data_IF_606607073112
#
_entry.id   IF_606607073112
#
_cell.length_a   1.000
_cell.length_b   1.000
_cell.length_c   1.000
_cell.angle_alpha   90.00
_cell.angle_beta   90.00
_cell.angle_gamma   90.00
#
_symmetry.space_group_name_H-M   'P 1'
#
loop_
_entity.id
_entity.type
_entity.pdbx_description
1 polymer ?
#
# COMPACT_ATOMS: atom_id res chain seq x y z
N UNK A 1 -50.77 -28.82 -4.23
CA UNK A 1 -49.14 -28.35 -4.38
C UNK A 1 -49.18 -27.12 -4.10
N UNK A 2 -48.58 -26.58 -3.09
CA UNK A 2 -48.43 -25.14 -2.75
C UNK A 2 -47.38 -25.29 -3.20
N UNK A 3 -47.21 -23.86 -3.89
CA UNK A 3 -45.72 -22.98 -4.21
C UNK A 3 -45.15 -22.56 -3.25
N UNK A 4 -44.00 -23.04 -2.72
CA UNK A 4 -43.10 -22.46 -2.09
C UNK A 4 -42.35 -21.46 -3.10
N UNK A 5 -43.42 -19.72 -2.78
CA UNK A 5 -42.66 -18.62 -3.30
C UNK A 5 -41.23 -18.74 -2.66
N UNK A 6 -40.12 -18.77 -2.54
CA UNK A 6 -38.77 -18.06 -2.16
C UNK A 6 -38.65 -16.95 -1.83
N UNK A 7 -38.74 -16.97 -0.57
CA UNK A 7 -38.41 -15.63 -0.05
C UNK A 7 -37.38 -15.03 -0.80
N UNK A 8 -37.50 -13.22 -1.11
CA UNK A 8 -35.63 -12.97 -1.41
C UNK A 8 -35.31 -12.41 -0.25
N UNK A 9 -34.44 -13.44 0.01
CA UNK A 9 -33.16 -13.00 0.96
C UNK A 9 -32.89 -11.83 0.96
N UNK A 10 -33.10 -10.82 2.09
CA UNK A 10 -32.74 -9.22 2.49
C UNK A 10 -31.18 -9.06 1.75
N UNK A 11 -30.92 -8.55 0.91
CA UNK A 11 -29.66 -8.29 0.58
C UNK A 11 -28.98 -7.13 1.91
N UNK A 12 -28.54 -7.57 2.53
CA UNK A 12 -28.35 -6.36 3.93
C UNK A 12 -27.15 -5.95 3.18
N UNK A 13 -27.38 -4.36 3.44
CA UNK A 13 -25.91 -3.93 2.56
C UNK A 13 -24.64 -4.38 3.25
N UNK A 14 -24.54 -4.51 4.13
CA UNK A 14 -23.14 -5.05 5.10
C UNK A 14 -23.09 -6.87 4.54
N UNK A 15 -23.53 -7.54 4.42
CA UNK A 15 -23.75 -8.49 3.32
C UNK A 15 -22.39 -8.43 2.01
N UNK A 16 -23.30 -7.27 1.28
CA UNK A 16 -22.52 -6.58 0.37
C UNK A 16 -21.35 -6.05 0.21
N UNK A 17 -21.35 -5.54 1.95
CA UNK A 17 -19.66 -5.11 2.11
C UNK A 17 -18.83 -6.31 2.03
N UNK A 18 -19.12 -6.94 3.20
CA UNK A 18 -18.38 -8.32 3.54
C UNK A 18 -17.90 -9.03 2.13
N UNK A 19 -18.84 -9.24 1.08
CA UNK A 19 -18.28 -9.81 -0.04
C UNK A 19 -17.75 -9.04 -0.93
N UNK A 20 -17.52 -7.85 -1.09
CA UNK A 20 -16.72 -6.46 -1.51
C UNK A 20 -15.34 -6.70 -0.84
N UNK A 21 -15.51 -6.81 0.41
CA UNK A 21 -13.98 -6.60 1.23
C UNK A 21 -13.31 -8.12 1.09
N UNK A 22 -14.03 -9.36 0.88
CA UNK A 22 -13.45 -10.82 0.49
C UNK A 22 -12.55 -10.40 -0.82
N UNK A 23 -13.66 -9.89 -1.57
CA UNK A 23 -13.19 -10.05 -3.53
C UNK A 23 -11.97 -9.08 -3.30
N UNK A 24 -11.75 -7.88 -2.64
CA UNK A 24 -10.88 -6.98 -2.40
C UNK A 24 -9.73 -7.37 -2.17
N UNK A 25 -9.61 -8.28 -1.17
CA UNK A 25 -8.56 -9.04 -0.26
C UNK A 25 -7.40 -9.85 -1.09
N UNK A 26 -7.93 -10.09 -2.04
CA UNK A 26 -7.19 -10.97 -3.74
C UNK A 26 -7.22 -10.02 -4.66
N UNK A 27 -7.54 -8.92 -4.84
CA UNK A 27 -7.48 -7.76 -5.85
C UNK A 27 -6.16 -6.87 -5.65
N UNK A 28 -4.97 -7.84 -5.08
CA UNK A 28 -4.00 -7.16 -5.00
C UNK A 28 -2.87 -6.52 -6.01
N UNK A 29 -3.36 -6.30 -6.92
CA UNK A 29 -2.46 -5.60 -8.59
C UNK A 29 -2.88 -4.16 -8.42
N UNK A 30 -3.61 -3.12 -7.77
CA UNK A 30 -3.84 -2.06 -7.75
C UNK A 30 -2.82 -1.40 -6.38
N UNK A 31 -3.11 -2.37 -5.16
CA UNK A 31 -2.04 -1.71 -3.89
C UNK A 31 -0.91 -2.38 -4.37
N UNK A 32 -0.30 -3.22 -5.47
CA UNK A 32 1.54 -3.57 -5.48
C UNK A 32 1.43 -2.22 -6.46
N UNK A 33 0.94 -2.12 -7.36
CA UNK A 33 1.52 -0.97 -8.49
C UNK A 33 1.52 0.56 -7.96
N UNK A 34 0.98 1.08 -6.89
CA UNK A 34 0.23 1.95 -5.88
C UNK A 34 1.80 2.24 -5.14
N UNK A 35 2.10 0.99 -4.55
CA UNK A 35 3.27 0.94 -3.67
C UNK A 35 4.50 1.10 -4.44
N UNK A 36 4.80 0.95 -5.45
CA UNK A 36 5.81 0.61 -6.12
C UNK A 36 5.76 1.82 -7.00
N UNK A 37 4.66 2.68 -7.22
CA UNK A 37 4.72 4.25 -7.91
C UNK A 37 5.16 4.94 -6.54
N UNK A 38 4.65 5.10 -4.89
CA UNK A 38 5.19 5.85 -4.77
C UNK A 38 6.33 5.91 -4.13
N UNK A 39 6.95 4.05 -4.34
CA UNK A 39 8.54 3.91 -3.71
C UNK A 39 9.20 5.16 -5.08
N UNK A 40 9.02 4.70 -6.35
CA UNK A 40 9.59 5.02 -7.26
C UNK A 40 9.79 6.63 -7.43
N UNK A 41 8.86 7.29 -7.01
CA UNK A 41 8.05 8.31 -7.12
C UNK A 41 9.61 9.40 -5.76
N UNK A 42 9.14 8.33 -4.78
CA UNK A 42 9.79 8.82 -3.09
C UNK A 42 11.75 8.75 -3.87
N UNK A 43 12.09 8.15 -4.75
CA UNK A 43 13.21 7.90 -4.93
C UNK A 43 14.00 8.58 -5.72
N UNK A 44 12.88 9.05 -6.83
CA UNK A 44 13.17 10.18 -7.64
C UNK A 44 13.57 11.89 -6.72
N UNK A 45 12.61 12.19 -5.44
CA UNK A 45 12.82 13.48 -4.92
C UNK A 45 14.62 12.56 -4.03
N UNK A 46 15.09 11.76 -4.52
CA UNK A 46 16.52 11.58 -3.30
C UNK A 46 17.67 12.41 -3.75
N UNK A 47 18.21 13.11 -3.02
CA UNK A 47 19.11 14.90 -3.24
C UNK A 47 20.20 13.54 -4.28
N UNK A 48 20.31 12.44 -4.57
CA UNK A 48 21.23 11.83 -5.16
C UNK A 48 20.98 11.93 -6.63
N UNK A 49 20.02 11.86 -6.46
CA UNK A 49 19.58 11.97 -8.12
C UNK A 49 18.97 13.07 -8.56
N UNK A 50 19.92 14.02 -9.38
CA UNK A 50 20.23 15.02 -10.30
C UNK A 50 18.96 15.06 -11.66
N UNK A 51 17.42 15.94 -11.06
CA UNK A 51 16.72 16.19 -12.63
C UNK A 51 16.29 17.63 -12.33
N UNK A 52 15.76 18.03 -13.15
CA UNK A 52 15.67 19.21 -13.34
C UNK A 52 14.70 20.10 -12.11
N UNK A 53 14.43 20.88 -11.55
CA UNK A 53 13.82 21.66 -10.59
C UNK A 53 12.88 21.45 -10.96
N UNK A 54 12.15 21.91 -12.32
CA UNK A 54 10.31 21.70 -12.53
C UNK A 54 10.06 20.31 -12.56
N UNK A 55 10.79 19.09 -12.72
CA UNK A 55 10.46 17.91 -12.32
C UNK A 55 10.51 17.39 -10.91
N UNK A 56 11.55 17.76 -10.45
CA UNK A 56 11.39 17.48 -8.51
C UNK A 56 10.28 18.47 -7.96
N UNK A 57 10.23 19.45 -8.22
CA UNK A 57 8.63 20.10 -7.72
C UNK A 57 6.89 19.45 -8.46
N UNK A 58 6.77 18.51 -9.37
CA UNK A 58 6.23 18.68 -9.89
C UNK A 58 6.01 16.85 -9.17
N UNK A 59 7.25 16.55 -8.82
CA UNK A 59 7.22 14.66 -8.48
C UNK A 59 6.66 14.78 -6.91
N UNK A 60 7.20 15.93 -6.42
CA UNK A 60 7.01 16.19 -4.79
C UNK A 60 5.82 16.55 -4.64
N UNK A 61 5.15 17.61 -5.63
CA UNK A 61 3.63 17.76 -5.27
C UNK A 61 2.65 16.41 -6.02
N UNK A 62 2.88 15.87 -6.71
CA UNK A 62 2.36 14.09 -6.96
C UNK A 62 2.41 13.66 -5.65
N UNK A 63 4.19 13.24 -5.57
CA UNK A 63 3.85 12.24 -4.31
C UNK A 63 3.42 12.72 -3.34
N UNK A 64 3.05 13.94 -2.89
CA UNK A 64 2.21 14.41 -1.75
C UNK A 64 0.72 14.01 -1.79
N UNK A 65 0.18 14.39 -3.16
CA UNK A 65 -1.36 14.39 -3.35
C UNK A 65 -1.44 12.68 -3.26
N UNK A 66 -0.79 12.13 -3.93
CA UNK A 66 -1.07 10.71 -4.04
C UNK A 66 -0.65 9.97 -2.56
N UNK A 67 -0.19 10.47 -1.77
CA UNK A 67 0.41 10.13 -0.45
C UNK A 67 -0.71 10.14 0.68
N UNK A 68 -1.37 11.16 0.50
CA UNK A 68 -2.56 11.52 1.38
C UNK A 68 -3.52 10.71 0.79
N UNK A 69 -4.03 10.89 -0.38
CA UNK A 69 -5.07 10.31 -1.39
C UNK A 69 -5.24 9.09 -1.22
N UNK A 70 -4.10 8.76 -2.79
CA UNK A 70 -4.31 7.48 -3.73
C UNK A 70 -4.07 6.24 -2.51
N UNK A 71 -2.83 6.15 -2.01
CA UNK A 71 -1.85 5.73 -1.66
C UNK A 71 -3.14 5.00 0.01
N UNK A 72 -3.76 5.66 0.82
CA UNK A 72 -4.69 5.24 1.56
C UNK A 72 -6.09 4.67 1.24
N UNK A 73 -6.75 4.94 0.48
CA UNK A 73 -7.90 4.34 -0.33
C UNK A 73 -7.07 3.04 -1.15
N UNK A 74 -6.19 3.20 -1.77
CA UNK A 74 -6.02 1.43 -2.86
C UNK A 74 -5.29 0.66 -1.49
N UNK A 75 -4.10 0.97 -0.91
CA UNK A 75 -3.26 0.35 0.63
C UNK A 75 -4.12 0.48 1.19
N UNK A 76 -4.55 0.84 1.69
CA UNK A 76 -5.15 1.16 3.11
C UNK A 76 -6.26 0.36 3.13
N UNK A 77 -7.27 0.30 2.25
CA UNK A 77 -8.68 -0.97 1.64
C UNK A 77 -7.61 -1.74 1.84
N UNK A 78 -6.80 -2.27 0.88
CA UNK A 78 -6.96 -3.81 0.83
C UNK A 78 -6.38 -4.27 1.54
N UNK A 79 -4.88 -3.13 2.55
CA UNK A 79 -4.19 -3.73 3.87
C UNK A 79 -5.61 -4.00 4.84
N UNK A 80 -6.49 -3.36 4.84
CA UNK A 80 -7.14 -3.95 6.42
C UNK A 80 -8.36 -5.32 5.70
N UNK A 81 -7.94 -5.52 4.42
CA UNK A 81 -9.09 -6.67 4.00
C UNK A 81 -7.96 -7.88 3.85
N UNK A 82 -6.84 -7.92 3.73
CA UNK A 82 -5.98 -8.55 3.92
C UNK A 82 -5.38 -8.97 5.06
N UNK A 83 -4.85 -8.54 6.28
CA UNK A 83 -4.87 -8.51 7.66
C UNK A 83 -5.37 -9.79 7.44
N UNK A 84 -6.62 -10.14 7.64
CA UNK A 84 -7.26 -11.21 8.13
C UNK A 84 -6.54 -12.46 7.71
N UNK A 85 -6.56 -12.42 6.53
CA UNK A 85 -5.90 -13.71 5.41
C UNK A 85 -4.52 -13.95 6.09
N UNK A 86 -3.64 -12.53 6.32
CA UNK A 86 -2.50 -13.75 7.25
C UNK A 86 -2.72 -13.70 8.48
N UNK A 87 -3.29 -13.15 9.18
CA UNK A 87 -3.51 -13.85 10.98
C UNK A 87 -3.92 -15.05 10.67
N UNK A 88 -4.74 -15.68 9.82
CA UNK A 88 -5.40 -16.95 9.76
C UNK A 88 -4.64 -18.08 8.72
N UNK A 89 -3.22 -17.62 8.14
CA UNK A 89 -2.56 -18.16 7.39
C UNK A 89 -1.96 -19.55 8.09
N UNK A 90 -1.93 -20.37 7.94
CA UNK A 90 -1.33 -21.64 8.48
C UNK A 90 0.38 -21.46 7.58
N UNK A 91 0.49 -20.71 7.06
CA UNK A 91 1.92 -20.50 6.43
C UNK A 91 3.24 -19.03 7.12
N UNK A 92 3.70 -20.22 8.00
CA UNK A 92 4.66 -19.28 9.19
C UNK A 92 5.18 -17.99 8.46
N UNK A 93 5.95 -18.45 7.00
CA UNK A 93 6.36 -16.99 6.12
C UNK A 93 5.94 -15.93 5.59
N UNK A 94 4.25 -16.32 5.40
CA UNK A 94 3.24 -15.06 4.29
C UNK A 94 3.11 -14.49 6.14
N UNK A 95 2.44 -14.82 7.46
CA UNK A 95 2.61 -14.58 8.49
C UNK A 95 3.41 -12.92 8.86
N UNK A 96 4.54 -13.73 9.04
CA UNK A 96 5.66 -13.13 9.27
C UNK A 96 5.66 -11.72 8.56
N UNK A 97 6.45 -12.21 7.21
CA UNK A 97 6.54 -11.42 6.21
C UNK A 97 5.22 -10.10 6.15
N UNK A 98 3.80 -10.94 6.30
CA UNK A 98 2.92 -9.81 6.47
C UNK A 98 2.78 -8.60 7.72
N UNK A 99 3.00 -9.39 8.61
CA UNK A 99 3.68 -8.52 9.89
C UNK A 99 4.01 -7.54 9.53
N UNK A 100 5.29 -7.82 9.29
CA UNK A 100 6.32 -6.88 9.10
C UNK A 100 6.26 -5.84 7.80
N UNK A 101 5.36 -6.21 7.14
CA UNK A 101 5.42 -5.09 6.15
C UNK A 101 4.09 -4.45 6.86
N UNK A 102 2.86 -4.33 7.74
CA UNK A 102 2.09 -3.97 8.69
C UNK A 102 2.93 -3.02 9.32
N UNK A 103 3.81 -3.29 10.24
CA UNK A 103 4.73 -2.28 11.01
C UNK A 103 5.21 -1.05 9.99
N UNK A 104 6.26 -2.07 9.22
CA UNK A 104 6.56 -0.75 7.85
C UNK A 104 5.67 0.27 6.99
N UNK A 105 4.57 -0.55 6.62
CA UNK A 105 3.42 0.79 6.35
C UNK A 105 2.96 1.46 7.36
N UNK A 106 2.65 1.42 8.43
CA UNK A 106 2.31 2.61 9.32
C UNK A 106 3.67 3.59 9.52
N UNK A 107 4.88 3.18 9.89
CA UNK A 107 5.75 3.74 10.20
C UNK A 107 6.19 4.79 8.99
N UNK A 108 6.13 4.15 8.19
CA UNK A 108 6.08 4.89 6.24
C UNK A 108 5.34 6.07 6.39
N UNK A 109 3.69 5.38 6.45
CA UNK A 109 2.27 6.25 6.52
C UNK A 109 2.91 7.42 7.42
N UNK A 110 3.28 6.65 9.08
CA UNK A 110 2.97 8.25 9.95
C UNK A 110 4.46 9.53 9.50
N UNK A 111 5.50 8.67 9.07
CA UNK A 111 6.76 9.93 9.03
C UNK A 111 5.69 10.92 7.03
N UNK A 112 5.15 9.86 6.31
CA UNK A 112 5.00 10.42 4.93
C UNK A 112 4.00 11.33 5.92
N UNK A 113 3.29 11.53 6.44
CA UNK A 113 2.02 12.19 6.64
C UNK A 113 2.58 13.29 7.90
N UNK A 114 3.59 13.81 8.39
CA UNK A 114 4.58 14.23 8.93
C UNK A 114 4.80 15.30 8.00
N UNK A 115 5.68 14.72 6.77
CA UNK A 115 6.71 15.48 6.13
C UNK A 115 5.40 16.23 5.41
N UNK A 116 4.28 15.41 4.59
CA UNK A 116 3.41 16.12 3.55
C UNK A 116 2.87 17.19 4.24
N UNK A 117 2.73 17.82 5.92
CA UNK A 117 2.21 18.76 6.90
C UNK A 117 3.41 19.74 7.07
N UNK A 118 5.11 19.28 7.95
CA UNK A 118 5.82 20.10 8.06
C UNK A 118 6.89 19.97 7.56
N UNK A 119 7.43 19.15 6.41
CA UNK A 119 8.39 18.58 5.73
C UNK A 119 9.58 18.83 6.32
N UNK A 120 11.02 18.48 5.79
CA UNK A 120 12.03 18.48 6.42
C UNK A 120 12.33 20.11 6.38
N UNK A 121 12.73 20.56 7.47
CA UNK A 121 13.04 21.77 8.09
C UNK A 121 14.70 21.89 7.89
N UNK A 122 15.19 20.87 8.37
CA UNK A 122 16.60 20.82 8.77
C UNK A 122 16.99 20.55 9.88
N UNK A 123 15.81 20.51 10.89
CA UNK A 123 16.14 20.19 12.49
C UNK A 123 16.17 18.65 12.50
N UNK A 124 17.04 18.06 13.44
CA UNK A 124 17.46 16.81 14.11
C UNK A 124 16.08 15.90 13.64
N UNK A 125 14.73 15.79 14.64
CA UNK A 125 13.29 15.48 14.22
C UNK A 125 12.60 14.99 12.77
N UNK A 126 13.39 16.33 12.11
CA UNK A 126 12.38 16.43 10.80
C UNK A 126 13.33 15.42 9.83
N UNK A 127 14.54 15.49 10.22
CA UNK A 127 15.54 14.75 9.72
C UNK A 127 15.85 13.29 9.63
N UNK A 128 15.09 12.60 10.84
CA UNK A 128 15.23 11.52 11.45
C UNK A 128 13.54 11.33 10.78
N UNK A 129 12.49 11.93 10.56
CA UNK A 129 11.37 11.46 9.73
C UNK A 129 11.46 11.04 8.20
N UNK A 130 12.24 11.82 7.71
CA UNK A 130 12.86 11.89 6.47
C UNK A 130 13.45 10.48 6.16
N UNK A 131 14.64 10.22 7.29
CA UNK A 131 15.34 9.06 6.81
C UNK A 131 14.29 7.90 7.46
N UNK A 132 13.89 7.97 8.34
CA UNK A 132 12.63 7.00 8.35
C UNK A 132 11.80 6.68 7.51
N UNK A 133 11.13 7.84 6.90
CA UNK A 133 10.27 7.74 5.69
C UNK A 133 11.15 6.71 4.37
N UNK A 134 12.25 7.16 4.44
CA UNK A 134 13.38 6.42 3.18
C UNK A 134 13.17 5.29 3.26
N UNK A 135 14.29 5.09 4.44
CA UNK A 135 15.07 3.58 4.64
C UNK A 135 13.61 2.91 5.06
N UNK A 136 12.63 3.39 5.76
CA UNK A 136 11.85 2.15 5.78
C UNK A 136 10.59 1.90 4.11
N UNK A 137 10.76 2.76 3.71
CA UNK A 137 10.46 2.55 2.08
C UNK A 137 11.05 1.80 1.10
N UNK A 138 12.52 1.74 1.71
CA UNK A 138 13.52 0.91 0.65
C UNK A 138 13.15 -0.69 1.00
N UNK A 139 12.85 -0.99 2.47
CA UNK A 139 12.92 -1.81 2.92
C UNK A 139 11.71 -2.62 2.22
N UNK A 140 10.53 -2.19 2.47
CA UNK A 140 9.08 -2.01 2.45
C UNK A 140 9.02 -2.89 0.54
N UNK A 141 9.23 -1.90 -0.19
CA UNK A 141 9.04 -2.65 -1.63
C UNK A 141 9.86 -3.86 -1.70
N UNK A 142 10.71 -4.56 -1.73
CA UNK A 142 11.63 -5.57 -1.95
C UNK A 142 10.85 -6.35 -0.77
N UNK A 143 10.41 -6.38 0.60
CA UNK A 143 9.48 -7.17 1.28
C UNK A 143 8.26 -7.52 0.71
N UNK A 144 7.60 -6.64 0.02
CA UNK A 144 6.37 -6.59 -0.90
C UNK A 144 6.34 -7.51 -1.77
N UNK A 145 7.88 -7.25 -2.43
CA UNK A 145 7.95 -8.22 -3.68
C UNK A 145 7.86 -9.43 -3.61
N UNK A 146 8.98 -9.50 -2.53
CA UNK A 146 9.12 -11.25 -1.91
C UNK A 146 7.97 -11.90 -1.35
N UNK A 147 7.25 -10.92 -0.66
CA UNK A 147 5.91 -11.42 0.01
C UNK A 147 4.99 -12.16 -1.26
N UNK A 148 4.30 -10.91 -1.96
CA UNK A 148 3.81 -11.41 -3.48
C UNK A 148 4.46 -12.04 -4.70
N UNK A 149 5.70 -12.69 -4.39
CA UNK A 149 6.61 -13.42 -5.32
C UNK A 149 5.94 -14.24 -6.55
N UNK A 150 5.02 -14.84 -5.62
CA UNK A 150 3.80 -15.91 -6.60
C UNK A 150 3.10 -15.14 -7.44
N UNK A 151 2.22 -14.28 -6.78
CA UNK A 151 1.33 -13.39 -7.53
C UNK A 151 1.67 -11.92 -8.40
N UNK A 152 2.71 -11.84 -7.68
CA UNK A 152 3.00 -10.42 -8.23
C UNK A 152 2.75 -10.29 -9.86
N UNK A 153 2.29 -8.78 -9.92
CA UNK A 153 2.09 -8.74 -11.26
C UNK A 153 2.83 -8.17 -12.51
N UNK A 154 4.13 -8.38 -12.18
CA UNK A 154 5.85 -8.35 -12.53
C UNK A 154 5.44 -9.42 -13.51
N UNK A 155 5.19 -10.41 -13.02
CA UNK A 155 5.18 -12.05 -14.05
C UNK A 155 3.86 -11.83 -15.06
N UNK A 156 3.39 -11.10 -14.86
CA UNK A 156 2.50 -10.13 -16.15
C UNK A 156 3.41 -9.73 -17.81
N UNK A 157 4.29 -9.64 -17.26
CA UNK A 157 5.41 -9.40 -18.48
C UNK A 157 6.26 -10.38 -18.83
N UNK A 158 6.17 -11.69 -18.30
CA UNK A 158 6.90 -12.59 -18.54
C UNK A 158 5.91 -14.05 -19.40
N UNK A 159 5.15 -13.14 -20.40
CA UNK A 159 4.46 -13.72 -21.45
C UNK A 159 4.33 -13.17 -22.82
N UNK A 160 5.14 -13.04 -23.44
CA UNK A 160 5.72 -13.32 -24.93
C UNK A 160 6.44 -14.65 -25.37
#
# INVERSE_FOLDING_TARGET
>A
MSVQVATPTGDNIWSRLQCHFKRLAFHHKKAEAILYLMFLSGLLLWPFITIPWQVERTVLLMHMLAGISIFPTFVGSFWLSHRNLIQNSNKKFLRQTGTIIEYLLIVCTLTGVYLTFWGNTGNNFSILMQDVHFYSSWLLAPLVLRHAWRWTVIKFFRKS
#
